data_IF_532443862128
#
_entry.id   IF_532443862128
#
_cell.length_a   1.000
_cell.length_b   1.000
_cell.length_c   1.000
_cell.angle_alpha   90.00
_cell.angle_beta   90.00
_cell.angle_gamma   90.00
#
_symmetry.space_group_name_H-M   'P 1'
#
loop_
_entity.id
_entity.type
_entity.pdbx_description
1 polymer ?
#
# COMPACT_ATOMS: atom_id res chain seq x y z
N UNK A 1 15.12 38.23 -24.69
CA UNK A 1 14.72 36.89 -25.18
C UNK A 1 15.41 35.93 -26.39
N UNK A 2 16.85 36.33 -26.83
CA UNK A 2 17.75 35.18 -27.56
C UNK A 2 18.44 34.17 -26.19
N UNK A 3 18.78 35.00 -25.27
CA UNK A 3 19.18 33.94 -23.87
C UNK A 3 18.28 32.74 -23.71
N UNK A 4 17.32 33.21 -23.43
CA UNK A 4 16.54 32.13 -23.08
C UNK A 4 16.15 30.96 -24.01
N UNK A 5 15.97 31.46 -25.36
CA UNK A 5 16.00 30.69 -26.30
C UNK A 5 17.01 29.27 -26.29
N UNK A 6 18.45 29.99 -26.13
CA UNK A 6 19.85 29.05 -26.17
C UNK A 6 19.87 28.44 -25.02
N UNK A 7 19.08 28.30 -24.01
CA UNK A 7 18.83 27.17 -22.60
C UNK A 7 18.11 26.39 -22.87
N UNK A 8 16.71 26.36 -23.48
CA UNK A 8 15.55 25.55 -24.31
C UNK A 8 16.08 24.92 -24.91
N UNK A 9 17.21 25.09 -25.86
CA UNK A 9 18.12 24.28 -26.91
C UNK A 9 19.00 23.52 -26.43
N UNK A 10 19.38 23.33 -25.26
CA UNK A 10 20.43 22.30 -24.53
C UNK A 10 20.57 20.99 -24.64
N UNK A 11 18.85 20.50 -24.58
CA UNK A 11 18.48 19.10 -24.59
C UNK A 11 18.32 18.38 -25.70
N UNK A 12 18.61 19.40 -26.75
CA UNK A 12 18.12 18.77 -28.11
C UNK A 12 19.40 18.46 -29.08
N UNK A 13 20.73 18.91 -28.35
CA UNK A 13 21.72 19.12 -29.14
C UNK A 13 22.30 17.30 -29.08
N UNK A 14 23.07 17.23 -30.38
CA UNK A 14 23.11 15.58 -30.70
C UNK A 14 23.84 15.11 -29.65
N UNK A 15 24.90 16.03 -28.84
CA UNK A 15 25.88 15.12 -27.57
C UNK A 15 24.57 15.59 -26.19
N UNK A 16 24.29 16.36 -26.12
CA UNK A 16 23.37 16.87 -24.63
C UNK A 16 22.18 15.32 -24.65
N UNK A 17 21.55 14.92 -25.45
CA UNK A 17 20.39 13.91 -25.86
C UNK A 17 20.94 12.58 -25.33
N UNK A 18 22.46 12.66 -25.19
CA UNK A 18 22.84 11.35 -24.70
C UNK A 18 22.64 11.82 -22.85
N UNK A 19 23.39 12.95 -22.52
CA UNK A 19 23.85 13.40 -21.28
C UNK A 19 22.33 13.21 -20.60
N UNK A 20 21.58 13.49 -21.07
CA UNK A 20 19.87 13.76 -20.43
C UNK A 20 19.53 12.32 -20.88
N UNK A 21 19.41 11.13 -21.29
CA UNK A 21 19.31 9.82 -21.33
C UNK A 21 19.79 9.30 -20.22
N UNK A 22 20.94 9.60 -19.89
CA UNK A 22 22.19 8.52 -18.93
C UNK A 22 21.86 9.51 -17.49
N UNK A 23 21.71 10.56 -17.23
CA UNK A 23 21.22 11.17 -15.88
C UNK A 23 19.60 10.70 -15.68
N UNK A 24 18.48 10.29 -17.08
CA UNK A 24 17.49 9.77 -16.17
C UNK A 24 17.20 8.37 -16.08
N UNK A 25 18.26 7.81 -16.90
CA UNK A 25 18.63 6.40 -16.49
C UNK A 25 19.58 6.15 -15.08
N UNK A 26 20.40 7.06 -14.60
CA UNK A 26 21.18 7.28 -13.38
C UNK A 26 19.69 7.60 -11.92
N UNK A 27 18.51 8.49 -12.40
CA UNK A 27 17.72 9.02 -11.49
C UNK A 27 16.99 7.64 -11.30
N UNK A 28 16.83 6.99 -12.13
CA UNK A 28 15.55 5.35 -12.26
C UNK A 28 16.41 4.29 -11.26
N UNK A 29 17.59 4.45 -11.68
CA UNK A 29 18.25 3.54 -10.70
C UNK A 29 18.33 4.01 -9.73
N UNK A 30 18.25 5.03 -8.79
CA UNK A 30 18.56 5.25 -7.53
C UNK A 30 17.15 5.66 -7.10
N UNK A 31 16.14 5.71 -7.38
CA UNK A 31 14.59 6.19 -7.55
C UNK A 31 14.23 4.84 -7.45
N UNK A 32 14.55 3.88 -8.38
CA UNK A 32 13.88 2.43 -8.35
C UNK A 32 13.76 1.71 -6.99
N UNK A 33 14.84 1.53 -6.25
CA UNK A 33 15.20 0.94 -5.29
C UNK A 33 14.64 2.10 -4.09
N UNK A 34 14.25 3.21 -4.36
CA UNK A 34 13.33 4.17 -2.69
C UNK A 34 12.73 3.68 -2.88
N UNK A 35 11.95 3.97 -4.09
CA UNK A 35 10.56 3.94 -4.29
C UNK A 35 9.78 2.44 -4.18
N UNK A 36 10.59 1.20 -4.24
CA UNK A 36 10.10 0.15 -3.81
C UNK A 36 10.13 -0.18 -1.89
N UNK A 37 10.74 0.81 -1.02
CA UNK A 37 10.61 1.29 0.14
C UNK A 37 9.11 1.64 0.59
N UNK A 38 9.07 2.96 -0.28
CA UNK A 38 7.50 3.42 0.09
C UNK A 38 6.37 2.84 0.68
N UNK A 39 6.48 1.67 0.94
CA UNK A 39 5.47 0.66 0.98
C UNK A 39 5.61 0.24 2.43
N UNK A 40 7.15 0.05 3.00
CA UNK A 40 7.37 -0.42 4.05
C UNK A 40 7.58 1.17 5.36
N UNK A 41 7.73 2.31 4.76
CA UNK A 41 7.36 3.69 5.32
C UNK A 41 5.96 3.81 5.90
N UNK A 42 5.24 3.36 4.91
CA UNK A 42 3.32 3.62 4.73
C UNK A 42 3.13 3.01 6.31
N UNK A 43 2.62 4.74 7.16
CA UNK A 43 1.74 4.28 8.45
C UNK A 43 0.13 4.37 8.18
N UNK A 44 -0.04 2.61 8.95
CA UNK A 44 -2.26 2.55 8.33
C UNK A 44 -2.47 2.43 9.49
N UNK A 45 -1.35 2.82 10.56
CA UNK A 45 -2.24 3.15 12.10
C UNK A 45 -3.54 4.35 12.07
N UNK A 46 -4.24 3.67 12.84
CA UNK A 46 -5.52 4.64 13.46
C UNK A 46 -5.21 6.23 13.19
N UNK A 47 -3.62 6.53 13.85
CA UNK A 47 -3.72 8.29 13.92
C UNK A 47 -3.17 8.49 12.73
N UNK A 48 -2.91 7.85 11.85
CA UNK A 48 -2.22 8.05 10.48
C UNK A 48 -3.48 8.74 9.84
N UNK A 49 -4.39 8.37 10.16
CA UNK A 49 -6.25 8.73 9.62
C UNK A 49 -6.76 9.81 9.88
N UNK A 50 -6.31 9.96 11.13
CA UNK A 50 -7.05 10.85 12.16
C UNK A 50 -6.32 12.75 11.72
N UNK A 51 -6.98 13.82 11.98
CA UNK A 51 -6.59 14.69 11.63
C UNK A 51 -5.55 15.28 12.99
N UNK A 52 -4.79 15.49 13.23
CA UNK A 52 -3.43 15.68 14.17
C UNK A 52 -4.28 16.65 15.21
N UNK A 53 -5.10 17.49 15.14
CA UNK A 53 -6.14 18.50 16.07
C UNK A 53 -7.09 17.62 16.82
N UNK A 54 -7.58 16.17 15.59
CA UNK A 54 -8.93 16.12 16.42
C UNK A 54 -8.87 15.34 18.28
N UNK A 55 -10.02 15.46 18.63
CA UNK A 55 -10.09 15.06 20.03
C UNK A 55 -9.80 13.32 20.01
N UNK A 56 -10.62 12.53 19.66
CA UNK A 56 -9.65 11.47 19.15
C UNK A 56 -7.82 10.93 19.21
N UNK A 57 -7.31 11.73 18.74
CA UNK A 57 -5.93 11.59 18.26
C UNK A 57 -5.14 11.93 19.65
N UNK A 58 -5.94 13.30 20.45
CA UNK A 58 -5.16 13.40 21.44
C UNK A 58 -5.49 12.23 22.68
N UNK A 59 -6.42 11.32 22.45
CA UNK A 59 -6.97 10.09 23.25
C UNK A 59 -6.19 9.49 22.62
N UNK A 60 -5.98 9.04 21.78
CA UNK A 60 -5.11 7.91 21.49
C UNK A 60 -3.45 7.99 22.19
N UNK A 61 -3.03 9.46 21.73
CA UNK A 61 -2.06 9.51 22.28
C UNK A 61 -1.36 9.79 23.77
N UNK A 62 -2.61 9.93 24.58
CA UNK A 62 -2.88 9.68 25.85
C UNK A 62 -2.80 8.25 26.42
N UNK A 63 -3.82 7.42 25.70
CA UNK A 63 -3.85 5.79 25.52
C UNK A 63 -2.59 4.98 25.44
N UNK A 64 -1.71 5.53 24.38
CA UNK A 64 -0.47 5.51 24.59
C UNK A 64 0.42 5.53 25.72
N UNK A 65 0.55 5.89 26.64
CA UNK A 65 0.95 6.33 27.83
C UNK A 65 0.90 4.73 28.88
N UNK A 66 -0.33 3.70 28.73
CA UNK A 66 -0.77 2.92 29.42
C UNK A 66 -0.84 2.04 28.91
N UNK A 67 -1.13 1.76 27.21
CA UNK A 67 -0.96 0.24 26.75
C UNK A 67 -0.16 0.43 25.49
N UNK A 68 0.53 -0.32 25.10
CA UNK A 68 1.54 -0.55 24.12
C UNK A 68 0.66 -0.20 22.72
N UNK A 69 0.70 1.08 22.14
CA UNK A 69 0.11 1.43 20.64
C UNK A 69 0.38 0.29 19.56
N UNK A 70 1.35 -0.72 19.78
CA UNK A 70 1.81 -1.72 18.54
C UNK A 70 1.45 -2.63 19.04
N UNK A 71 0.34 -2.79 20.08
CA UNK A 71 -0.31 -3.95 20.49
C UNK A 71 -2.27 -3.90 20.50
N UNK A 72 -2.16 -5.82 19.33
CA UNK A 72 -3.48 -5.10 18.83
C UNK A 72 -4.05 -6.76 19.44
N UNK A 73 -4.81 -6.67 20.27
CA UNK A 73 -5.56 -7.91 20.53
C UNK A 73 -6.11 -8.79 19.21
N UNK A 74 -6.44 -9.62 19.54
CA UNK A 74 -6.76 -10.37 18.20
C UNK A 74 -7.93 -11.66 19.31
N UNK A 75 -9.25 -11.73 19.37
CA UNK A 75 -9.98 -12.49 20.27
C UNK A 75 -10.54 -13.73 18.57
N UNK A 76 -9.67 -15.20 19.29
CA UNK A 76 -10.33 -16.52 18.62
C UNK A 76 -11.53 -16.84 19.60
N UNK A 77 -12.43 -16.89 17.93
CA UNK A 77 -13.57 -17.32 18.75
C UNK A 77 -14.29 -18.76 18.21
N UNK A 78 -14.38 -19.84 18.66
CA UNK A 78 -14.27 -21.55 18.26
C UNK A 78 -16.29 -21.09 18.65
N UNK A 79 -17.01 -21.48 17.32
CA UNK A 79 -18.23 -21.56 17.76
C UNK A 79 -18.86 -23.14 16.84
N UNK A 80 -19.28 -24.06 17.73
CA UNK A 80 -20.66 -25.22 17.34
C UNK A 80 -21.80 -24.73 17.65
N UNK A 81 -22.46 -24.96 16.41
CA UNK A 81 -23.42 -25.29 16.26
C UNK A 81 -24.22 -26.81 16.93
N UNK A 82 -25.29 -26.89 18.07
CA UNK A 82 -25.63 -27.53 18.77
C UNK A 82 -24.57 -27.57 20.04
N UNK A 83 -23.81 -27.10 20.85
CA UNK A 83 -23.28 -26.47 21.49
C UNK A 83 -21.45 -27.80 21.88
N UNK A 84 -20.75 -26.77 22.54
CA UNK A 84 -19.55 -27.17 22.68
C UNK A 84 -19.24 -28.38 23.21
N UNK A 85 -18.30 -29.35 22.81
CA UNK A 85 -18.14 -30.68 23.66
C UNK A 85 -17.11 -30.68 24.17
N UNK A 86 -16.36 -31.64 25.21
CA UNK A 86 -15.77 -31.47 25.76
C UNK A 86 -14.48 -31.60 25.53
N UNK A 87 -14.01 -32.08 24.25
CA UNK A 87 -12.90 -32.14 23.68
C UNK A 87 -12.22 -30.74 22.92
N UNK A 88 -14.06 -29.98 22.43
CA UNK A 88 -13.78 -28.59 21.69
C UNK A 88 -12.95 -27.72 22.60
N UNK A 89 -13.37 -28.08 23.92
CA UNK A 89 -13.06 -27.29 25.29
C UNK A 89 -11.33 -27.45 25.76
N UNK A 90 -11.31 -28.85 25.33
CA UNK A 90 -10.08 -29.46 25.38
C UNK A 90 -8.38 -28.38 24.34
N UNK A 91 -9.58 -28.69 23.06
CA UNK A 91 -8.77 -28.17 22.08
C UNK A 91 -8.50 -26.33 22.50
N UNK A 92 -9.50 -26.04 22.42
CA UNK A 92 -9.21 -24.72 22.67
C UNK A 92 -7.77 -24.12 23.88
N UNK A 93 -8.20 -25.05 25.01
CA UNK A 93 -7.26 -24.54 26.19
C UNK A 93 -5.66 -24.86 25.58
N UNK A 94 -5.50 -26.06 24.40
CA UNK A 94 -4.42 -26.40 23.65
C UNK A 94 -4.34 -25.54 22.89
N UNK A 95 -4.74 -25.09 22.01
CA UNK A 95 -4.45 -23.83 20.96
C UNK A 95 -3.96 -22.77 21.82
N UNK A 96 -4.76 -22.46 23.14
CA UNK A 96 -4.31 -21.16 23.70
C UNK A 96 -3.00 -21.02 24.28
N UNK A 97 -2.31 -22.26 24.66
CA UNK A 97 -0.73 -22.87 25.29
C UNK A 97 -0.09 -22.15 22.95
N UNK A 98 -0.77 -23.28 22.81
CA UNK A 98 0.22 -22.56 21.15
C UNK A 98 0.09 -21.50 20.60
N UNK A 99 -0.50 -20.38 20.95
CA UNK A 99 -0.26 -19.33 20.40
C UNK A 99 0.57 -18.38 21.03
N UNK A 100 0.95 -18.58 22.26
CA UNK A 100 2.27 -18.07 23.14
C UNK A 100 3.39 -18.04 22.11
N UNK A 101 3.52 -19.31 20.86
CA UNK A 101 4.80 -19.25 20.35
C UNK A 101 4.77 -18.44 19.01
N UNK A 102 3.58 -18.09 18.48
CA UNK A 102 3.06 -17.25 17.75
C UNK A 102 3.70 -15.98 17.45
N UNK A 103 4.72 -15.71 16.39
CA UNK A 103 5.77 -14.53 16.45
C UNK A 103 4.69 -12.89 16.69
N UNK A 104 5.20 -12.33 17.48
CA UNK A 104 4.29 -10.99 18.02
C UNK A 104 3.68 -11.28 19.13
N UNK A 105 3.13 -12.04 19.49
CA UNK A 105 2.08 -12.50 20.78
C UNK A 105 2.91 -12.28 21.69
N UNK A 106 2.74 -12.12 22.67
CA UNK A 106 2.91 -11.18 24.44
C UNK A 106 2.69 -12.14 25.34
N UNK A 107 2.88 -13.57 25.50
CA UNK A 107 2.81 -14.97 25.77
C UNK A 107 1.79 -14.53 27.74
N UNK A 108 2.43 -13.83 28.23
CA UNK A 108 1.98 -12.99 29.04
C UNK A 108 0.50 -12.64 29.68
N UNK A 109 0.19 -12.62 28.47
CA UNK A 109 -1.31 -11.82 28.19
C UNK A 109 -2.41 -12.61 27.67
N UNK A 110 -1.49 -13.64 26.91
CA UNK A 110 -2.77 -14.13 26.55
C UNK A 110 -3.97 -15.10 27.44
N UNK A 111 -4.87 -14.54 26.92
CA UNK A 111 -6.74 -14.32 28.32
C UNK A 111 -7.44 -15.61 27.73
N UNK A 112 -8.13 -16.38 28.66
CA UNK A 112 -9.12 -17.68 27.96
C UNK A 112 -8.11 -19.07 28.05
N UNK A 113 -9.24 -19.79 27.76
CA UNK A 113 -10.49 -19.92 27.11
C UNK A 113 -11.48 -19.35 27.81
N UNK A 114 -12.36 -18.99 27.58
CA UNK A 114 -13.39 -18.19 27.89
C UNK A 114 -14.53 -18.65 27.40
N UNK A 115 -15.79 -19.40 28.18
CA UNK A 115 -16.72 -19.92 27.54
C UNK A 115 -17.54 -19.27 27.64
N UNK A 116 -18.67 -19.26 26.65
CA UNK A 116 -20.06 -18.52 26.37
C UNK A 116 -20.91 -18.72 27.58
N UNK A 117 -22.00 -18.01 28.00
CA UNK A 117 -23.12 -18.37 29.07
C UNK A 117 -24.02 -19.92 28.02
N UNK A 118 -23.94 -19.68 27.19
CA UNK A 118 -25.38 -20.32 26.71
C UNK A 118 -24.55 -21.24 26.05
N UNK A 119 -23.32 -21.86 26.26
CA UNK A 119 -22.44 -23.07 26.27
C UNK A 119 -21.95 -23.28 24.29
N UNK A 120 -22.47 -22.52 23.68
CA UNK A 120 -22.60 -22.16 22.03
C UNK A 120 -20.77 -21.81 21.88
N UNK A 121 -20.05 -20.98 22.12
CA UNK A 121 -18.88 -20.43 21.96
C UNK A 121 -17.90 -20.52 22.66
N UNK A 122 -16.17 -20.43 22.48
CA UNK A 122 -15.47 -20.17 23.73
C UNK A 122 -14.60 -19.11 22.57
N UNK A 123 -14.44 -18.15 23.66
CA UNK A 123 -13.28 -17.38 23.27
C UNK A 123 -11.75 -16.54 23.64
N UNK A 124 -10.85 -16.97 23.31
CA UNK A 124 -9.29 -16.52 23.50
C UNK A 124 -9.32 -15.42 22.72
N UNK A 125 -9.10 -14.45 24.33
CA UNK A 125 -8.01 -13.32 23.48
C UNK A 125 -6.17 -13.26 23.13
N UNK A 126 -5.56 -12.86 22.48
CA UNK A 126 -4.51 -13.16 21.97
C UNK A 126 -3.85 -11.66 21.61
N UNK A 127 -3.27 -11.08 22.47
CA UNK A 127 -2.58 -9.61 22.00
C UNK A 127 -1.36 -9.87 21.61
N UNK A 128 -1.12 -9.38 19.91
CA UNK A 128 -0.06 -9.35 19.36
C UNK A 128 0.39 -8.30 19.26
N UNK A 129 1.74 -7.94 19.78
CA UNK A 129 2.57 -6.73 19.14
C UNK A 129 3.19 -6.73 17.81
N UNK A 130 2.60 -5.86 16.69
CA UNK A 130 3.18 -5.78 15.68
C UNK A 130 4.28 -5.23 15.49
N UNK A 131 4.45 -4.34 16.67
CA UNK A 131 5.63 -3.19 15.86
C UNK A 131 5.62 -1.91 14.98
N UNK A 132 6.61 -1.33 14.73
CA UNK A 132 6.44 -0.49 14.27
C UNK A 132 5.56 -1.15 12.73
N UNK A 133 5.61 -2.17 12.25
CA UNK A 133 5.32 -1.95 11.03
C UNK A 133 3.70 -2.66 11.02
N UNK A 134 3.13 -2.67 12.16
CA UNK A 134 2.30 -2.77 12.44
C UNK A 134 0.64 -3.43 11.65
N UNK A 135 0.58 -2.77 10.71
CA UNK A 135 -0.43 -2.85 9.71
C UNK A 135 -0.14 -4.33 8.80
N UNK A 136 0.97 -3.85 8.40
CA UNK A 136 1.71 -5.14 7.39
C UNK A 136 2.05 -6.46 7.86
N UNK A 137 1.79 -6.27 9.11
CA UNK A 137 2.45 -7.80 10.22
C UNK A 137 0.83 -8.22 10.42
N UNK A 138 -0.15 -7.61 10.65
CA UNK A 138 -1.71 -7.82 10.84
C UNK A 138 -2.29 -9.12 10.31
N UNK A 139 -2.20 -9.07 9.05
CA UNK A 139 -3.00 -10.25 8.02
C UNK A 139 -2.21 -11.76 8.35
N UNK A 140 -0.33 -11.51 8.40
CA UNK A 140 0.49 -13.01 8.57
C UNK A 140 0.10 -13.42 9.63
N UNK A 141 0.54 -12.46 10.63
CA UNK A 141 -0.01 -12.82 12.24
C UNK A 141 -1.67 -13.37 12.52
N UNK A 142 -2.89 -13.03 12.03
CA UNK A 142 -3.98 -13.62 11.84
C UNK A 142 -4.11 -14.91 11.06
N UNK A 143 -3.29 -15.25 9.96
CA UNK A 143 -3.18 -16.13 9.15
C UNK A 143 -2.52 -17.16 10.05
N UNK A 144 -1.58 -17.28 10.98
CA UNK A 144 -0.33 -17.74 11.79
C UNK A 144 -1.62 -18.59 13.39
N UNK A 145 -2.74 -17.48 13.35
CA UNK A 145 -3.17 -17.96 15.13
C UNK A 145 -4.37 -18.58 14.49
N UNK A 146 -4.58 -18.25 13.11
CA UNK A 146 -5.87 -19.47 12.05
C UNK A 146 -5.50 -20.94 11.90
N UNK A 147 -4.35 -21.10 11.26
CA UNK A 147 -3.95 -22.00 11.22
C UNK A 147 -4.26 -22.95 12.46
N UNK A 148 -3.67 -22.82 12.91
CA UNK A 148 -3.67 -23.06 14.66
C UNK A 148 -4.99 -23.47 14.98
N UNK A 149 -5.85 -22.44 14.61
CA UNK A 149 -7.38 -22.56 15.21
C UNK A 149 -8.25 -23.35 14.81
N UNK A 150 -7.87 -23.57 13.53
CA UNK A 150 -8.63 -24.09 12.56
C UNK A 150 -8.10 -26.08 12.50
N UNK A 151 -6.72 -26.31 12.67
CA UNK A 151 -6.01 -27.21 12.93
C UNK A 151 -7.07 -28.22 13.75
N UNK A 152 -7.06 -29.61 13.33
CA UNK A 152 -7.89 -30.54 14.41
C UNK A 152 -9.10 -30.02 15.16
N UNK A 153 -9.90 -29.33 14.32
CA UNK A 153 -11.23 -28.75 14.57
C UNK A 153 -12.36 -29.21 14.16
N UNK A 154 -12.66 -30.48 13.86
CA UNK A 154 -13.95 -31.29 13.04
C UNK A 154 -14.73 -30.74 13.39
N UNK A 155 -15.93 -29.78 12.82
CA UNK A 155 -17.44 -29.25 12.88
C UNK A 155 -17.21 -27.72 13.77
N UNK A 156 -15.65 -27.38 14.44
CA UNK A 156 -16.01 -26.38 14.79
C UNK A 156 -15.62 -25.24 13.70
N UNK A 157 -16.26 -24.40 13.73
CA UNK A 157 -16.33 -22.95 13.05
C UNK A 157 -15.29 -22.33 13.81
N UNK A 158 -13.95 -21.68 13.24
CA UNK A 158 -13.16 -20.40 13.63
C UNK A 158 -13.60 -19.14 12.99
N UNK A 159 -13.69 -18.01 13.85
CA UNK A 159 -13.06 -16.56 13.55
C UNK A 159 -12.51 -16.16 14.42
N UNK A 160 -11.53 -15.25 13.46
CA UNK A 160 -10.70 -14.28 14.77
C UNK A 160 -11.25 -12.80 14.14
N UNK A 161 -11.23 -12.18 15.50
CA UNK A 161 -11.71 -10.85 15.80
C UNK A 161 -11.18 -9.75 16.41
N UNK A 162 -11.78 -8.55 16.80
CA UNK A 162 -11.15 -8.21 17.95
C UNK A 162 -9.99 -6.68 16.78
N UNK A 163 -9.22 -5.88 17.11
CA UNK A 163 -8.50 -5.18 16.62
C UNK A 163 -7.69 -5.42 15.58
N UNK A 164 -7.02 -6.53 16.19
CA UNK A 164 -5.99 -7.29 14.90
C UNK A 164 -6.73 -7.89 13.90
N UNK A 165 -8.02 -8.65 14.19
CA UNK A 165 -8.74 -8.80 12.85
C UNK A 165 -9.17 -8.46 11.87
N UNK A 166 -9.63 -6.78 12.41
CA UNK A 166 -10.13 -5.63 12.12
C UNK A 166 -9.04 -5.12 11.10
N UNK A 167 -7.50 -5.05 11.65
CA UNK A 167 -6.57 -4.51 11.02
C UNK A 167 -6.15 -5.25 9.81
N UNK A 168 -5.96 -6.83 10.04
CA UNK A 168 -5.38 -7.74 8.93
C UNK A 168 -6.56 -7.31 7.65
N UNK A 169 -7.93 -7.91 7.91
CA UNK A 169 -8.93 -7.15 6.84
C UNK A 169 -9.40 -5.97 6.37
N UNK A 170 -8.99 -5.15 6.89
CA UNK A 170 -8.62 -3.89 6.14
C UNK A 170 -7.19 -4.40 6.02
N UNK A 171 -5.74 -4.09 5.71
CA UNK A 171 -4.62 -4.45 5.20
C UNK A 171 -5.22 -5.23 3.87
N UNK A 172 -5.54 -6.52 4.06
CA UNK A 172 -5.97 -7.31 2.65
C UNK A 172 -6.90 -6.46 1.84
N UNK A 173 -7.64 -5.93 1.85
CA UNK A 173 -8.87 -5.23 1.66
C UNK A 173 -7.76 -3.79 0.87
N UNK A 174 -7.02 -2.95 1.29
CA UNK A 174 -6.30 -2.30 0.54
C UNK A 174 -5.25 -3.04 -0.16
N UNK A 175 -4.77 -3.86 -0.32
CA UNK A 175 -3.83 -4.69 -1.21
C UNK A 175 -4.48 -4.62 -2.04
N UNK A 176 -5.13 -5.42 -2.26
CA UNK A 176 -6.00 -5.65 -3.24
C UNK A 176 -6.61 -4.63 -4.33
N UNK A 177 -6.81 -3.35 -3.79
CA UNK A 177 -7.17 -2.38 -4.49
C UNK A 177 -6.14 -1.75 -5.20
N UNK A 178 -4.92 -1.03 -4.42
CA UNK A 178 -4.16 -0.65 -4.67
C UNK A 178 -3.54 -1.09 -6.45
N UNK A 179 -3.32 -2.77 -6.64
CA UNK A 179 -2.70 -3.15 -7.52
C UNK A 179 -4.16 -3.24 -8.79
N UNK A 180 -5.50 -3.66 -8.22
CA UNK A 180 -6.28 -3.52 -9.33
C UNK A 180 -6.52 -2.50 -9.86
N UNK A 181 -6.70 -1.37 -9.27
CA UNK A 181 -6.89 0.18 -9.70
C UNK A 181 -5.81 0.55 -10.41
N UNK A 182 -4.53 0.38 -10.55
CA UNK A 182 -3.51 0.97 -10.72
C UNK A 182 -3.59 0.10 -12.30
N UNK A 183 -4.02 -1.43 -12.35
CA UNK A 183 -3.67 -2.39 -13.91
C UNK A 183 -5.24 -1.76 -14.31
N UNK A 184 -6.47 -1.19 -13.47
CA UNK A 184 -7.64 -0.65 -14.44
C UNK A 184 -7.11 0.64 -15.30
N UNK A 185 -6.12 1.42 -13.92
CA UNK A 185 -6.29 2.68 -14.64
C UNK A 185 -4.88 2.81 -15.94
N UNK A 186 -4.03 2.10 -15.64
CA UNK A 186 -3.34 1.91 -16.88
C UNK A 186 -3.77 1.04 -17.93
N UNK A 187 -4.78 0.52 -18.09
CA UNK A 187 -5.41 -0.58 -19.01
C UNK A 187 -6.59 0.60 -19.86
N UNK A 188 -7.09 1.09 -19.40
CA UNK A 188 -7.76 2.63 -19.56
C UNK A 188 -7.38 3.64 -20.28
N UNK A 189 -6.04 3.97 -20.00
CA UNK A 189 -5.31 4.54 -20.76
C UNK A 189 -4.24 4.49 -21.90
N UNK A 190 -3.77 2.78 -21.65
CA UNK A 190 -3.21 2.03 -22.54
C UNK A 190 -4.64 2.37 -23.92
N UNK A 191 -5.74 2.19 -23.86
CA UNK A 191 -6.53 1.79 -24.47
C UNK A 191 -6.82 3.21 -25.41
N UNK A 192 -7.03 4.54 -24.62
CA UNK A 192 -7.42 5.63 -24.70
C UNK A 192 -5.96 5.80 -25.71
N UNK A 193 -4.90 5.74 -25.20
CA UNK A 193 -3.82 6.34 -26.12
C UNK A 193 -3.72 5.78 -27.46
N UNK A 194 -3.71 4.41 -27.63
CA UNK A 194 -3.88 3.62 -29.04
C UNK A 194 -5.12 3.74 -30.17
N UNK A 195 -6.17 4.16 -29.57
CA UNK A 195 -7.37 5.27 -30.16
C UNK A 195 -6.70 6.62 -30.90
N UNK A 196 -6.13 7.27 -29.79
CA UNK A 196 -5.54 8.44 -30.08
C UNK A 196 -4.43 8.70 -31.41
N UNK A 197 -3.54 7.75 -30.76
CA UNK A 197 -2.28 7.79 -31.41
C UNK A 197 -2.30 7.25 -33.25
N UNK A 198 -3.24 6.20 -33.05
CA UNK A 198 -3.32 5.25 -34.32
C UNK A 198 -1.88 4.53 -34.65
N UNK A 199 -0.76 4.42 -33.67
CA UNK A 199 0.38 4.05 -33.77
C UNK A 199 0.72 2.84 -32.62
N UNK A 200 1.27 1.60 -33.13
CA UNK A 200 1.40 0.26 -31.98
C UNK A 200 2.37 0.79 -31.62
N UNK A 201 3.55 1.96 -31.59
CA UNK A 201 4.45 2.07 -30.97
C UNK A 201 4.38 3.44 -30.02
N UNK A 202 3.78 4.44 -30.56
CA UNK A 202 3.77 5.44 -29.84
C UNK A 202 3.03 5.72 -28.72
N UNK A 203 2.28 5.11 -28.52
CA UNK A 203 1.65 5.14 -27.28
C UNK A 203 2.45 4.56 -25.85
N UNK A 204 3.82 3.89 -25.85
CA UNK A 204 4.27 3.87 -25.44
C UNK A 204 5.35 4.73 -24.61
N UNK A 205 5.40 5.92 -25.54
CA UNK A 205 6.28 7.04 -24.78
C UNK A 205 5.64 7.76 -23.91
N UNK A 206 4.19 8.19 -23.94
CA UNK A 206 3.55 8.92 -22.91
C UNK A 206 3.58 7.79 -21.17
N UNK A 207 3.21 6.02 -21.40
CA UNK A 207 3.65 5.49 -20.58
C UNK A 207 4.84 5.56 -19.97
N UNK A 208 6.26 5.21 -20.32
CA UNK A 208 7.19 5.04 -19.76
C UNK A 208 7.24 6.44 -19.43
N UNK A 209 7.00 7.69 -19.88
CA UNK A 209 6.97 8.94 -19.21
C UNK A 209 6.38 8.98 -17.92
N UNK A 210 5.10 8.82 -17.91
CA UNK A 210 4.77 8.85 -16.39
C UNK A 210 4.70 7.58 -15.87
N UNK A 211 5.29 6.55 -15.99
CA UNK A 211 6.26 5.58 -14.77
C UNK A 211 7.08 6.01 -14.65
N UNK A 212 7.74 6.59 -15.07
CA UNK A 212 9.29 7.63 -15.37
C UNK A 212 9.31 8.36 -13.47
N UNK A 213 8.32 9.13 -13.96
CA UNK A 213 7.62 10.43 -13.36
C UNK A 213 6.95 10.02 -11.89
N UNK A 214 5.87 8.96 -12.21
CA UNK A 214 5.92 8.00 -11.06
C UNK A 214 6.81 7.41 -10.05
N UNK A 215 7.94 6.72 -10.32
CA UNK A 215 8.97 6.14 -9.93
C UNK A 215 9.65 7.48 -8.96
N UNK A 216 10.01 8.38 -9.56
CA UNK A 216 10.60 9.73 -9.48
C UNK A 216 9.76 10.51 -7.82
N UNK A 217 8.44 10.28 -7.87
CA UNK A 217 7.64 11.09 -7.16
C UNK A 217 7.85 10.11 -6.00
N UNK A 218 7.83 8.51 -5.89
CA UNK A 218 7.20 7.52 -4.62
C UNK A 218 8.90 7.94 -4.55
N UNK A 219 9.96 7.41 -4.98
CA UNK A 219 11.48 7.77 -3.97
C UNK A 219 11.75 9.21 -3.07
N UNK A 220 11.09 10.23 -4.09
CA UNK A 220 10.69 11.44 -2.94
C UNK A 220 10.15 11.94 -2.20
N UNK A 221 9.09 10.96 -2.14
CA UNK A 221 7.80 10.88 -1.09
C UNK A 221 8.92 9.63 0.20
N UNK A 222 9.01 9.05 -0.33
CA UNK A 222 9.96 8.20 0.78
C UNK A 222 11.04 8.76 1.40
N UNK A 223 11.79 9.60 0.61
CA UNK A 223 12.98 10.11 1.30
C UNK A 223 12.35 11.25 2.11
N UNK A 224 11.10 12.36 2.18
CA UNK A 224 10.42 12.92 2.82
C UNK A 224 9.94 12.36 4.30
N UNK A 225 9.04 10.95 3.88
CA UNK A 225 8.69 9.97 4.83
C UNK A 225 10.07 9.84 6.18
N UNK A 226 11.20 9.42 5.67
CA UNK A 226 12.02 8.69 6.15
C UNK A 226 13.15 9.87 6.92
N UNK A 227 12.70 11.43 6.53
CA UNK A 227 13.88 12.09 6.97
C UNK A 227 13.13 13.52 7.26
N UNK A 228 12.04 13.60 7.14
CA UNK A 228 11.61 14.82 7.12
C UNK A 228 10.05 14.92 7.94
N UNK A 229 9.89 13.41 8.38
CA UNK A 229 8.58 13.30 9.18
C UNK A 229 7.19 13.12 8.18
N UNK A 230 7.01 13.54 7.19
CA UNK A 230 6.30 13.09 6.55
C UNK A 230 5.20 11.30 6.35
N UNK A 231 4.04 12.05 7.07
CA UNK A 231 3.37 10.94 7.26
C UNK A 231 2.18 10.47 5.49
N UNK A 232 2.56 9.29 5.53
CA UNK A 232 2.43 8.57 3.82
C UNK A 232 1.22 7.59 4.42
N UNK A 233 -0.36 7.11 4.23
CA UNK A 233 -0.70 5.98 4.30
C UNK A 233 -1.07 5.43 2.90
N UNK A 234 -1.47 4.36 2.72
CA UNK A 234 -1.84 3.36 1.59
C UNK A 234 -2.88 4.16 0.55
N UNK A 235 -3.75 4.70 1.09
CA UNK A 235 -4.40 5.29 0.43
C UNK A 235 -4.33 6.48 -0.12
N UNK A 236 -3.41 7.33 0.36
CA UNK A 236 -2.60 8.64 -0.26
C UNK A 236 -1.76 8.21 -1.17
N UNK A 237 -1.09 7.03 -1.11
CA UNK A 237 -0.26 6.43 -1.76
C UNK A 237 -1.23 5.80 -3.16
N UNK A 238 -1.82 5.23 -3.12
CA UNK A 238 -3.11 4.75 -4.17
C UNK A 238 -3.38 6.27 -5.24
N UNK A 239 -3.81 6.96 -4.47
CA UNK A 239 -4.40 8.25 -4.96
C UNK A 239 -3.72 9.08 -5.93
N UNK A 240 -2.12 8.83 -5.02
CA UNK A 240 -0.80 9.57 -5.98
C UNK A 240 -0.61 8.83 -7.45
N UNK A 241 -0.61 7.30 -7.14
CA UNK A 241 0.04 6.65 -8.72
C UNK A 241 -1.18 6.67 -9.68
N UNK A 242 -3.13 7.21 -9.40
CA UNK A 242 -3.63 7.12 -10.21
C UNK A 242 -3.34 8.85 -10.83
N UNK A 243 -3.01 9.86 -10.04
CA UNK A 243 -3.09 11.68 -10.16
C UNK A 243 -1.92 11.50 -10.87
N UNK A 244 -0.65 11.04 -10.80
CA UNK A 244 0.56 10.94 -11.67
C UNK A 244 0.62 10.56 -13.02
N UNK A 245 -0.40 9.09 -12.73
CA UNK A 245 -0.09 8.79 -14.25
C UNK A 245 -1.12 9.35 -15.23
N UNK A 246 -2.49 9.90 -14.57
CA UNK A 246 -3.69 10.64 -15.19
C UNK A 246 -2.60 12.42 -16.01
N UNK A 247 -2.53 13.08 -15.15
CA UNK A 247 -1.62 14.21 -15.23
C UNK A 247 -0.42 13.97 -16.15
N UNK A 248 0.46 12.84 -15.77
CA UNK A 248 1.43 12.45 -17.21
C UNK A 248 1.02 12.17 -18.19
N UNK A 249 0.39 11.37 -18.30
CA UNK A 249 -0.26 11.19 -20.02
C UNK A 249 -0.85 12.62 -20.31
N UNK A 250 -1.42 13.36 -19.64
CA UNK A 250 -1.91 14.19 -20.38
C UNK A 250 -1.11 14.92 -20.81
N UNK A 251 -0.16 15.44 -19.83
CA UNK A 251 1.24 16.42 -20.25
C UNK A 251 1.93 15.24 -21.65
N UNK A 252 2.18 14.32 -21.90
CA UNK A 252 2.48 13.82 -22.87
C UNK A 252 1.64 13.74 -23.62
N UNK A 253 0.27 14.05 -24.26
CA UNK A 253 -0.57 14.15 -25.12
C UNK A 253 -0.35 15.21 -25.56
N UNK A 254 -0.14 15.98 -24.62
CA UNK A 254 -0.18 17.97 -25.30
C UNK A 254 1.00 18.23 -25.75
N UNK A 255 2.00 17.47 -25.43
CA UNK A 255 3.82 17.87 -26.02
C UNK A 255 3.78 17.46 -27.34
N UNK A 256 3.07 15.48 -27.31
CA UNK A 256 3.03 14.96 -28.60
C UNK A 256 2.50 15.98 -29.75
N UNK A 257 1.19 16.09 -29.57
CA UNK A 257 0.44 17.20 -30.74
C UNK A 257 0.84 18.85 -30.84
N UNK A 258 1.61 19.11 -29.91
CA UNK A 258 2.45 20.37 -30.10
C UNK A 258 3.48 20.42 -31.10
N UNK A 259 4.13 19.38 -30.83
CA UNK A 259 5.29 18.40 -31.70
C UNK A 259 5.07 18.31 -33.19
N UNK A 260 3.95 17.40 -32.87
CA UNK A 260 3.21 17.17 -34.32
C UNK A 260 2.80 18.74 -35.08
N UNK A 261 2.50 19.04 -34.55
CA UNK A 261 1.92 21.11 -35.24
C UNK A 261 3.02 21.39 -35.43
N UNK A 262 4.18 21.49 -35.00
CA UNK A 262 5.40 22.30 -34.65
C UNK A 262 5.95 21.64 -36.55
N UNK A 263 5.98 20.59 -36.54
CA UNK A 263 6.73 19.40 -37.40
C UNK A 263 5.52 19.88 -39.01
N UNK A 264 4.60 19.69 -38.52
CA UNK A 264 4.10 20.03 -39.81
C UNK A 264 4.14 21.48 -40.34
N UNK A 265 4.06 22.59 -39.52
CA UNK A 265 4.55 23.80 -40.01
C UNK A 265 5.71 24.00 -40.53
N UNK A 266 6.86 23.17 -39.98
CA UNK A 266 8.19 23.01 -40.91
C UNK A 266 8.66 22.48 -42.23
N UNK A 267 7.72 21.40 -42.43
CA UNK A 267 7.76 20.55 -43.33
C UNK A 267 6.85 21.00 -44.68
N UNK A 268 6.08 22.11 -44.14
CA UNK A 268 5.11 23.09 -44.95
C UNK A 268 5.77 24.36 -45.82
N UNK A 269 6.58 24.70 -45.23
CA UNK A 269 7.77 25.62 -45.30
C UNK A 269 8.59 25.75 -46.77
N UNK A 270 9.12 24.02 -46.75
CA UNK A 270 9.96 23.32 -47.79
C UNK A 270 8.74 23.26 -49.04
N UNK A 271 8.05 23.49 -49.30
CA UNK A 271 7.30 23.17 -50.20
C UNK A 271 7.14 24.30 -51.48
N UNK A 272 7.12 25.89 -50.48
CA UNK A 272 7.16 27.80 -51.61
C UNK A 272 8.37 27.47 -51.81
#
# INVERSE_FOLDING_TARGET
MRRARAIVSIPSGRRTKWMVLVLWVVILAVAGPLAGKLMGAEKNDAQAWLPAQAESTRVLALQSQFLSPNVFPAVVVYDRPGGLTAADRAKATADAGRFRSVDGVVPGQVQGPFTARDGQAIQTVVPVDLGTDGWNKAGPAVDSLRAIAEANGQGLTVHITGPLGTAADSAKSFKGIDSTLLFATLGVVIVLLLFTYRSPVLWLLPVISAGTALIAAQALIYLLAAHAGLTVNAQSAGILDVLVFGAGTDYALLLTSRYREELRRHCGCSAS
#
